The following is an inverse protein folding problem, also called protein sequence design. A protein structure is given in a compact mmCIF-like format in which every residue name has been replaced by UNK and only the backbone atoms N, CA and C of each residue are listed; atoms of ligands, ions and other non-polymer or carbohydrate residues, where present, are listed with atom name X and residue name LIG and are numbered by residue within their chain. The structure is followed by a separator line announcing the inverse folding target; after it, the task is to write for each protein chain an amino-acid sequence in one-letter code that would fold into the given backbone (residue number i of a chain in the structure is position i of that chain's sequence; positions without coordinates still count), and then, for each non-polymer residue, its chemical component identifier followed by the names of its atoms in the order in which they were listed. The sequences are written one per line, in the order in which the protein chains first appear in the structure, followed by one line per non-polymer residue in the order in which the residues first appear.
data_IF_428518787994
#
_entry.id   IF_428518787994
#
_cell.length_a   1.000
_cell.length_b   1.000
_cell.length_c   1.000
_cell.angle_alpha   90.00
_cell.angle_beta   90.00
_cell.angle_gamma   90.00
#
_symmetry.space_group_name_H-M   'P 1'
#
loop_
_entity.id
_entity.type
_entity.pdbx_description
1 polymer ?
#
# COMPACT_ATOMS: atom_id res chain seq x y z
N UNK A 1 -1.50 -5.43 -10.28
CA UNK A 1 -2.51 -5.86 -9.43
C UNK A 1 -3.75 -4.95 -9.82
N UNK A 2 -4.98 -5.46 -9.30
CA UNK A 2 -6.25 -4.66 -9.49
C UNK A 2 -6.50 -4.54 -8.05
N UNK A 3 -7.85 -3.15 -8.02
CA UNK A 3 -8.63 -2.82 -6.98
C UNK A 3 -9.03 -3.83 -6.06
N UNK A 4 -8.68 -4.10 -5.02
CA UNK A 4 -9.04 -5.34 -3.95
C UNK A 4 -8.03 -6.49 -3.82
N UNK A 5 -7.20 -6.26 -4.52
CA UNK A 5 -5.90 -7.60 -4.58
C UNK A 5 -5.35 -7.37 -3.37
N UNK A 6 -5.62 -8.55 -2.62
CA UNK A 6 -4.66 -8.73 -1.37
C UNK A 6 -3.13 -8.10 -1.56
N UNK A 7 -2.69 -7.34 -0.58
CA UNK A 7 -0.82 -6.94 -0.77
C UNK A 7 -0.42 -7.68 0.58
N UNK A 8 1.00 -7.87 0.58
CA UNK A 8 1.78 -8.15 1.65
C UNK A 8 2.80 -6.15 1.28
N UNK A 9 2.92 -5.76 2.46
CA UNK A 9 3.87 -4.69 3.12
C UNK A 9 4.60 -5.27 4.13
N UNK A 10 6.34 -5.22 3.53
CA UNK A 10 7.41 -5.74 4.61
C UNK A 10 6.99 -4.74 6.01
N UNK A 11 8.12 -5.49 6.88
CA UNK A 11 8.13 -4.51 8.14
C UNK A 11 9.12 -3.48 7.61
N UNK A 12 8.69 -2.37 8.75
CA UNK A 12 9.71 -0.80 8.37
C UNK A 12 9.37 0.09 7.49
N UNK A 13 8.11 -0.39 7.09
CA UNK A 13 7.71 0.51 5.90
C UNK A 13 6.55 2.04 6.25
N UNK A 14 7.37 2.98 5.59
CA UNK A 14 5.82 4.18 6.50
C UNK A 14 4.55 4.13 5.88
N UNK A 15 4.15 4.41 6.61
CA UNK A 15 2.30 4.35 6.01
C UNK A 15 2.26 6.12 6.23
N UNK A 16 1.33 6.76 5.13
CA UNK A 16 1.14 7.93 5.19
C UNK A 16 -0.42 8.20 5.11
N UNK A 17 -0.81 9.48 6.01
CA UNK A 17 -2.46 9.19 5.09
C UNK A 17 -2.94 10.40 3.93
N UNK A 18 -3.91 10.42 3.53
CA UNK A 18 -4.09 11.04 2.34
C UNK A 18 -3.89 12.48 2.08
N UNK A 19 -3.38 13.20 3.19
CA UNK A 19 -2.84 14.17 3.27
C UNK A 19 -1.07 14.26 3.36
N UNK A 20 -0.56 13.27 3.28
CA UNK A 20 0.81 12.50 3.22
C UNK A 20 1.55 13.10 4.59
N UNK A 21 0.47 13.09 5.83
CA UNK A 21 0.96 13.20 7.00
C UNK A 21 1.25 11.67 7.61
N UNK A 22 2.74 11.47 7.89
CA UNK A 22 3.06 10.21 8.36
C UNK A 22 2.17 9.86 9.60
N UNK A 23 1.59 8.48 9.50
CA UNK A 23 0.54 7.37 10.59
C UNK A 23 1.45 6.79 11.25
N UNK A 24 2.45 6.35 10.70
CA UNK A 24 2.55 5.04 11.46
C UNK A 24 3.85 4.18 10.26
N UNK A 25 4.83 3.58 10.95
CA UNK A 25 5.17 2.06 10.48
C UNK A 25 5.11 1.06 10.89
N UNK A 26 5.35 0.13 9.69
CA UNK A 26 5.21 -1.39 10.35
C UNK A 26 5.90 -2.05 10.96
N UNK A 27 5.55 -2.13 12.10
CA UNK A 27 6.72 -2.79 13.18
C UNK A 27 6.70 -4.25 12.95
N UNK A 28 6.15 -4.89 11.88
CA UNK A 28 5.92 -6.48 11.56
C UNK A 28 5.36 -6.08 10.01
N UNK A 29 5.79 -7.14 9.46
CA UNK A 29 4.93 -7.13 8.07
C UNK A 29 3.10 -7.54 7.70
N UNK A 30 2.85 -6.59 7.22
CA UNK A 30 1.23 -6.53 7.15
C UNK A 30 0.70 -7.05 6.15
N UNK A 31 -0.78 -7.42 5.84
CA UNK A 31 -1.15 -7.48 5.03
C UNK A 31 -2.10 -6.60 4.97
N UNK A 32 -2.26 -5.80 3.24
CA UNK A 32 -3.41 -4.84 3.21
C UNK A 32 -4.04 -4.81 1.85
N UNK A 33 -4.91 -4.58 1.48
CA UNK A 33 -5.56 -4.65 0.25
C UNK A 33 -5.17 -3.66 -0.78
N UNK A 34 -4.77 -3.46 -1.98
CA UNK A 34 -4.69 -2.68 -2.41
C UNK A 34 -5.85 -1.95 -3.23
N UNK A 35 -5.83 -0.66 -3.08
CA UNK A 35 -7.06 0.28 -4.13
C UNK A 35 -6.78 0.87 -5.33
N UNK A 36 -6.06 1.60 -5.15
CA UNK A 36 -5.38 1.94 -6.53
C UNK A 36 -3.92 3.07 -6.81
N UNK A 37 -3.62 3.37 -7.65
CA UNK A 37 -2.02 3.90 -8.47
C UNK A 37 -2.46 5.39 -8.13
N UNK A 38 -1.43 5.87 -7.32
CA UNK A 38 -1.30 7.37 -7.64
C UNK A 38 -1.20 8.38 -9.16
N UNK A 39 -1.96 8.76 -9.60
CA UNK A 39 -1.63 9.34 -11.20
C UNK A 39 -0.33 9.58 -11.11
N UNK A 40 0.30 9.64 -12.17
CA UNK A 40 1.55 10.26 -12.36
C UNK A 40 1.36 11.55 -12.93
N UNK A 41 1.66 12.86 -12.14
CA UNK A 41 1.47 13.51 -12.14
C UNK A 41 0.64 14.96 -11.27
N UNK A 42 0.17 13.68 -10.63
CA UNK A 42 -0.33 14.37 -9.24
C UNK A 42 0.61 14.31 -8.18
N UNK A 43 1.13 16.05 -7.69
CA UNK A 43 2.04 16.35 -6.79
C UNK A 43 2.48 15.37 -6.02
N UNK A 44 3.48 15.77 -5.19
CA UNK A 44 4.71 14.68 -3.72
C UNK A 44 4.07 13.00 -3.87
N UNK A 45 3.06 12.43 -4.68
CA UNK A 45 2.91 11.04 -4.35
C UNK A 45 2.79 10.48 -5.41
N UNK A 46 3.77 10.90 -6.44
CA UNK A 46 3.96 10.25 -8.25
C UNK A 46 4.64 8.74 -7.11
N UNK A 47 4.32 7.70 -7.64
CA UNK A 47 4.98 6.22 -6.94
C UNK A 47 4.81 6.05 -6.16
N UNK A 48 3.87 5.85 -5.25
CA UNK A 48 2.66 5.54 -4.38
C UNK A 48 1.52 4.91 -4.86
N UNK A 49 1.00 3.83 -3.94
CA UNK A 49 -0.30 3.18 -3.47
C UNK A 49 -1.26 3.59 -3.05
N UNK A 50 -2.36 3.81 -3.08
CA UNK A 50 -3.48 3.62 -1.84
C UNK A 50 -4.04 2.29 -1.99
N UNK A 51 -3.69 2.12 -0.58
CA UNK A 51 -3.86 1.05 -0.04
C UNK A 51 -4.89 0.80 1.56
N UNK A 52 -5.69 -0.02 1.73
CA UNK A 52 -6.41 -0.36 2.99
C UNK A 52 -5.71 -1.35 4.03
N UNK A 53 -5.23 -0.90 5.01
CA UNK A 53 -4.08 -1.45 5.87
C UNK A 53 -4.61 -1.30 7.81
N UNK A 54 -4.85 -1.68 8.49
CA UNK A 54 -4.92 -1.75 10.16
C UNK A 54 -6.03 -1.17 9.97
N UNK A 55 -7.32 -1.43 9.27
CA UNK A 55 -8.58 -0.36 9.37
C UNK A 55 -8.99 0.83 8.72
N UNK A 56 -8.05 1.15 8.07
CA UNK A 56 -7.79 2.70 7.31
C UNK A 56 -6.98 2.79 5.93
N UNK A 57 -7.59 3.67 5.20
CA UNK A 57 -7.08 4.22 3.99
C UNK A 57 -5.53 4.55 4.38
N UNK A 58 -4.23 4.28 3.63
CA UNK A 58 -3.01 4.99 3.49
C UNK A 58 -2.15 4.73 2.50
N UNK A 59 -1.21 5.82 1.79
CA UNK A 59 -0.41 5.54 0.85
C UNK A 59 0.51 5.51 1.06
N UNK A 60 1.27 4.06 0.24
CA UNK A 60 2.59 3.52 0.22
C UNK A 60 3.44 3.88 -0.53
N UNK A 61 4.77 3.65 -0.64
CA UNK A 61 6.07 3.62 -1.93
C UNK A 61 5.43 2.10 -2.54
N UNK A 62 5.29 2.46 -3.79
CA UNK A 62 5.07 1.16 -4.62
C UNK A 62 5.93 -0.06 -4.30
N UNK A 63 7.34 0.49 -4.55
CA UNK A 63 8.05 -0.43 -4.10
C UNK A 63 8.15 -1.17 -3.22
N UNK A 64 7.66 -0.48 -1.89
CA UNK A 64 7.34 -1.54 -0.97
C UNK A 64 6.07 -2.34 -0.77
N UNK A 65 5.04 -2.75 -1.68
CA UNK A 65 3.86 -3.30 -1.53
C UNK A 65 4.38 -4.42 -2.76
N UNK A 66 4.30 -5.35 -2.61
CA UNK A 66 4.34 -6.50 -3.29
C UNK A 66 2.91 -7.47 -3.03
N UNK A 67 2.53 -8.05 -4.33
CA UNK A 67 1.11 -8.80 -4.61
C UNK A 67 1.59 -9.82 -3.96
N UNK A 68 0.16 -10.54 -3.24
CA UNK A 68 0.08 -11.97 -2.40
C UNK A 68 0.12 -11.88 -3.94
N UNK A 69 0.45 -13.00 -4.27
CA UNK A 69 -0.01 -14.38 -5.31
C UNK A 69 -1.05 -14.90 -5.42
N UNK A 70 -2.32 -14.54 -5.76
CA UNK A 70 -3.32 -16.14 -5.74
C UNK A 70 -2.42 -17.17 -5.68
N UNK A 71 -1.96 -17.79 -4.52
CA UNK A 71 -2.18 -19.37 -4.55
C UNK A 71 -3.37 -19.98 -5.07
N UNK A 72 -3.68 -19.82 -6.69
CA UNK A 72 -4.50 -20.61 -7.03
C UNK A 72 -3.83 -21.52 -7.91
N UNK A 73 -3.25 -22.33 -6.72
CA UNK A 73 -2.83 -23.77 -7.18
C UNK A 73 -4.06 -24.50 -8.47
N UNK A 74 -3.34 -25.03 -9.31
CA UNK A 74 -3.71 -25.59 -10.47
C UNK A 74 -5.16 -25.40 -11.39
#
# INVERSE_FOLDING_TARGET
MKEGDLIYIPQDVLLFDKENIYMDKTEKPIVGVFLKETPIGASFQAGTYVVYARGREATVARKCVYPMEDTGAH
#
